data_IF_121740604794
#
_entry.id   IF_121740604794
#
_cell.length_a   1.000
_cell.length_b   1.000
_cell.length_c   1.000
_cell.angle_alpha   90.00
_cell.angle_beta   90.00
_cell.angle_gamma   90.00
#
_symmetry.space_group_name_H-M   'P 1'
#
loop_
_entity.id
_entity.type
_entity.pdbx_description
1 polymer ?
#
# COMPACT_ATOMS: atom_id res chain seq x y z
N UNK A 1 31.03 1.65 8.35
CA UNK A 1 29.92 1.19 9.88
C UNK A 1 29.36 0.12 8.41
N UNK A 2 30.00 -1.29 8.95
CA UNK A 2 28.13 -2.34 8.38
C UNK A 2 27.41 -2.38 8.61
N UNK A 3 26.22 -1.18 8.05
CA UNK A 3 24.77 -1.15 8.59
C UNK A 3 24.37 -3.00 8.39
N UNK A 4 24.11 -4.02 9.37
CA UNK A 4 23.65 -5.07 9.33
C UNK A 4 21.83 -4.94 8.55
N UNK A 5 21.93 -5.22 7.61
CA UNK A 5 20.31 -5.36 6.97
C UNK A 5 20.07 -6.91 7.13
N UNK A 6 18.89 -7.42 7.67
CA UNK A 6 18.17 -8.19 7.66
C UNK A 6 16.69 -7.96 7.36
N UNK A 7 16.29 -8.91 6.04
CA UNK A 7 15.61 -9.16 5.18
C UNK A 7 14.47 -10.29 6.26
N UNK A 8 13.44 -9.97 5.89
CA UNK A 8 12.48 -10.77 6.11
C UNK A 8 11.20 -11.14 5.64
N UNK A 9 10.29 -12.26 5.29
CA UNK A 9 9.17 -12.34 4.59
C UNK A 9 8.05 -12.78 5.24
N UNK A 10 7.46 -11.79 5.95
CA UNK A 10 5.96 -11.76 6.38
C UNK A 10 5.19 -13.02 5.87
N UNK A 11 4.46 -13.77 5.93
CA UNK A 11 3.06 -14.22 5.41
C UNK A 11 2.12 -13.77 5.84
N UNK A 12 1.52 -13.23 5.14
CA UNK A 12 0.16 -12.54 5.18
C UNK A 12 -0.72 -13.43 3.84
N UNK A 13 -2.02 -14.37 4.42
CA UNK A 13 -2.92 -15.02 3.79
C UNK A 13 -1.88 -16.04 2.38
N UNK A 14 -1.67 -15.70 1.27
CA UNK A 14 -1.51 -16.86 0.52
C UNK A 14 0.22 -15.90 -0.31
N UNK A 15 0.15 -14.56 0.52
CA UNK A 15 1.42 -13.76 -0.35
C UNK A 15 2.66 -13.66 0.41
N UNK A 16 3.66 -13.52 0.57
CA UNK A 16 4.88 -12.97 1.60
C UNK A 16 5.66 -12.02 1.27
N UNK A 17 5.69 -10.73 2.17
CA UNK A 17 5.75 -9.67 1.90
C UNK A 17 7.41 -9.38 2.87
N UNK A 18 7.82 -8.31 1.89
CA UNK A 18 9.46 -8.18 2.30
C UNK A 18 9.23 -7.00 3.58
N UNK A 19 10.08 -7.31 4.90
CA UNK A 19 9.94 -6.42 5.67
C UNK A 19 11.67 -6.24 6.12
N UNK A 20 12.32 -5.10 6.02
CA UNK A 20 13.41 -4.97 6.65
C UNK A 20 13.74 -4.15 7.78
N UNK A 21 15.14 -5.16 8.47
CA UNK A 21 15.30 -4.65 9.88
C UNK A 21 16.58 -3.77 9.55
N UNK A 22 17.03 -2.60 9.76
CA UNK A 22 18.53 -2.07 9.61
C UNK A 22 18.73 -1.69 11.20
N UNK A 23 20.26 -2.56 11.19
CA UNK A 23 20.94 -1.69 12.40
C UNK A 23 21.19 -0.19 12.38
N UNK A 24 20.66 0.66 13.74
CA UNK A 24 20.75 2.15 13.32
C UNK A 24 22.30 2.06 14.05
N UNK A 25 22.39 1.47 14.47
CA UNK A 25 23.93 1.69 15.82
C UNK A 25 23.45 2.60 16.63
N UNK A 26 22.58 3.47 16.80
CA UNK A 26 21.88 4.12 17.40
C UNK A 26 21.04 3.53 18.80
N UNK A 27 20.99 4.45 20.22
CA UNK A 27 20.75 3.78 21.21
C UNK A 27 19.89 5.02 22.51
N UNK A 28 18.89 4.61 22.65
CA UNK A 28 18.24 5.32 23.46
C UNK A 28 18.47 5.25 24.72
N UNK A 29 18.47 6.23 25.49
CA UNK A 29 19.26 6.28 26.92
C UNK A 29 18.48 5.74 28.14
N UNK A 30 16.65 5.85 27.40
CA UNK A 30 16.15 5.03 28.55
C UNK A 30 15.72 3.64 28.30
N UNK A 31 15.71 3.38 26.75
CA UNK A 31 15.11 2.10 26.41
C UNK A 31 15.61 0.97 26.15
N UNK A 32 16.86 1.88 25.66
CA UNK A 32 18.43 0.82 24.69
C UNK A 32 18.60 0.70 22.85
N UNK A 33 18.69 -0.63 22.54
CA UNK A 33 18.83 -0.57 21.45
C UNK A 33 18.20 -0.33 19.73
N UNK A 34 18.38 0.92 18.69
CA UNK A 34 17.31 1.40 18.30
C UNK A 34 17.82 0.78 16.79
N UNK A 35 16.92 0.47 15.85
CA UNK A 35 16.69 -0.77 15.10
C UNK A 35 15.80 0.31 13.76
N UNK A 36 16.07 0.47 12.49
CA UNK A 36 15.05 1.07 11.17
C UNK A 36 14.06 -0.04 10.96
N UNK A 37 12.65 -0.13 10.62
CA UNK A 37 11.76 -1.17 10.68
C UNK A 37 11.36 -0.32 9.06
N UNK A 38 11.48 -0.70 7.90
CA UNK A 38 10.79 -0.70 6.40
C UNK A 38 9.87 -2.01 6.38
N UNK A 39 8.76 -1.45 5.65
CA UNK A 39 7.78 -2.34 5.50
C UNK A 39 6.55 -1.44 4.30
N UNK A 40 6.75 -1.75 3.21
CA UNK A 40 6.09 -0.71 1.85
C UNK A 40 4.81 -1.03 1.97
N UNK A 41 4.65 -1.90 2.46
CA UNK A 41 2.34 -2.79 2.53
C UNK A 41 2.42 -2.58 4.07
N UNK A 42 2.74 -2.57 4.82
CA UNK A 42 2.15 -1.88 6.34
C UNK A 42 2.81 -0.46 6.30
N UNK A 43 2.95 0.57 5.18
CA UNK A 43 3.29 1.58 4.98
C UNK A 43 4.35 2.25 6.07
N UNK A 44 5.27 1.66 6.39
CA UNK A 44 6.00 1.60 7.67
C UNK A 44 7.54 1.74 6.84
N UNK A 45 7.89 2.72 7.74
CA UNK A 45 9.56 3.22 7.53
C UNK A 45 9.95 4.74 8.64
N UNK A 46 10.13 3.73 9.96
CA UNK A 46 10.57 4.40 10.68
C UNK A 46 11.23 3.78 12.14
N UNK A 47 11.54 4.28 12.83
CA UNK A 47 12.29 3.47 14.04
C UNK A 47 11.82 2.88 14.68
N UNK A 48 12.44 1.94 15.57
CA UNK A 48 12.10 1.36 16.92
C UNK A 48 12.62 0.54 17.68
N UNK A 49 12.58 0.18 19.23
CA UNK A 49 13.70 -0.38 20.23
C UNK A 49 13.35 -1.91 19.31
N UNK A 50 14.48 -2.33 19.81
CA UNK A 50 15.02 -3.71 18.94
C UNK A 50 14.43 -4.65 20.31
N UNK A 51 13.64 -4.02 21.52
CA UNK A 51 12.70 -4.70 22.28
C UNK A 51 11.46 -4.97 22.08
N UNK A 52 11.04 -4.31 20.85
CA UNK A 52 9.45 -3.88 20.36
C UNK A 52 9.39 -4.92 18.99
N UNK A 53 10.54 -5.22 18.33
CA UNK A 53 10.36 -6.37 17.40
C UNK A 53 9.73 -7.45 17.70
N UNK A 54 9.88 -8.06 18.81
CA UNK A 54 8.97 -9.12 18.87
C UNK A 54 7.29 -8.75 18.46
N UNK A 55 7.14 -7.65 19.33
CA UNK A 55 5.65 -7.04 19.35
C UNK A 55 5.38 -6.74 18.29
N UNK A 56 6.42 -5.49 17.47
CA UNK A 56 5.75 -5.73 15.71
C UNK A 56 5.60 -6.69 14.70
N UNK A 57 6.59 -7.69 15.37
CA UNK A 57 6.32 -9.10 14.29
C UNK A 57 5.21 -9.75 14.31
N UNK A 58 4.21 -9.57 16.09
CA UNK A 58 3.11 -10.15 15.93
C UNK A 58 2.12 -9.39 15.03
N UNK A 59 2.15 -8.52 15.25
CA UNK A 59 1.36 -7.37 15.06
C UNK A 59 1.38 -6.95 13.55
N UNK A 60 2.28 -6.88 12.54
CA UNK A 60 2.98 -6.17 10.78
C UNK A 60 1.61 -7.54 10.38
N UNK A 61 1.41 -8.55 10.31
CA UNK A 61 0.34 -8.73 9.36
C UNK A 61 -0.68 -8.37 9.52
N UNK A 62 -1.71 -8.18 10.40
CA UNK A 62 -2.55 -7.26 10.46
C UNK A 62 -2.32 -5.87 10.03
N UNK A 63 -0.94 -5.27 10.46
CA UNK A 63 -1.25 -3.88 9.60
C UNK A 63 -1.07 -4.03 8.20
N UNK A 64 -0.87 -4.86 7.55
CA UNK A 64 -0.64 -5.30 6.24
C UNK A 64 -2.15 -5.33 5.62
N UNK A 65 -2.54 -6.39 6.22
CA UNK A 65 -3.88 -6.56 6.08
C UNK A 65 -5.19 -5.23 6.07
N UNK A 66 -4.71 -4.44 7.07
CA UNK A 66 -5.19 -3.15 6.93
C UNK A 66 -5.36 -1.77 6.24
N UNK A 67 -3.82 -1.95 5.68
CA UNK A 67 -3.24 -1.07 4.60
C UNK A 67 -3.60 -1.56 3.26
N UNK A 68 -3.48 -2.91 3.18
CA UNK A 68 -4.41 -3.45 1.87
C UNK A 68 -6.07 -3.32 1.70
N UNK A 69 -6.81 -3.46 2.85
CA UNK A 69 -7.96 -3.13 2.98
C UNK A 69 -8.50 -1.89 2.27
N UNK A 70 -8.20 -0.97 2.76
CA UNK A 70 -7.75 0.73 2.86
C UNK A 70 -7.75 0.65 1.06
N UNK A 71 -6.81 0.40 0.66
CA UNK A 71 -6.23 0.77 -0.52
C UNK A 71 -7.00 -0.23 -1.45
N UNK A 72 -8.16 -1.58 -1.50
CA UNK A 72 -9.31 -1.72 -2.54
C UNK A 72 -10.45 -0.43 -2.55
N UNK A 73 -10.59 0.17 -0.75
CA UNK A 73 -12.02 0.81 -0.81
C UNK A 73 -11.79 1.98 -1.92
N UNK A 74 -10.25 2.21 -2.03
CA UNK A 74 -10.51 3.74 -2.80
C UNK A 74 -10.73 3.25 -4.49
N UNK A 75 -10.91 1.86 -5.17
CA UNK A 75 -10.66 1.71 -6.51
C UNK A 75 -12.45 0.95 -6.60
N UNK A 76 -12.61 1.47 -7.79
CA UNK A 76 -13.76 1.42 -8.67
C UNK A 76 -13.53 0.22 -9.79
N UNK A 77 -13.63 -0.61 -9.85
CA UNK A 77 -13.41 -1.97 -10.92
C UNK A 77 -15.11 -2.17 -11.29
N UNK A 78 -14.64 -2.07 -12.55
CA UNK A 78 -15.90 -2.10 -13.62
C UNK A 78 -15.91 -3.44 -14.47
N UNK A 79 -16.33 -4.58 -14.64
CA UNK A 79 -16.29 -5.25 -15.50
C UNK A 79 -17.31 -5.19 -16.83
N UNK A 80 -16.80 -4.48 -17.93
CA UNK A 80 -17.23 -4.25 -19.38
C UNK A 80 -16.82 -5.40 -20.50
N UNK A 81 -17.77 -5.63 -21.18
CA UNK A 81 -17.39 -6.28 -22.14
C UNK A 81 -16.27 -5.37 -23.23
N UNK A 82 -15.65 -6.29 -24.03
CA UNK A 82 -14.45 -5.45 -25.19
C UNK A 82 -14.99 -4.76 -25.87
N UNK A 83 -16.14 -4.94 -26.77
CA UNK A 83 -17.22 -4.29 -27.47
C UNK A 83 -17.32 -2.95 -27.07
N UNK A 84 -18.20 -2.89 -25.64
CA UNK A 84 -18.60 -1.69 -24.84
C UNK A 84 -17.49 -0.59 -24.57
N UNK A 85 -16.10 -1.56 -24.21
CA UNK A 85 -14.67 -0.88 -23.66
C UNK A 85 -14.37 0.47 -24.93
N UNK A 86 -14.45 -0.44 -26.16
CA UNK A 86 -13.82 0.33 -27.57
C UNK A 86 -14.84 1.46 -28.10
N UNK A 87 -16.11 1.59 -27.42
CA UNK A 87 -17.01 2.55 -27.53
C UNK A 87 -16.89 3.53 -26.48
N UNK A 88 -16.62 3.19 -25.12
CA UNK A 88 -16.47 4.10 -24.46
C UNK A 88 -14.97 5.29 -24.25
N UNK A 89 -14.17 4.20 -25.05
CA UNK A 89 -12.73 4.99 -24.90
C UNK A 89 -12.90 5.64 -26.22
N UNK A 90 -13.63 5.56 -27.70
CA UNK A 90 -13.87 6.82 -27.95
C UNK A 90 -14.84 7.93 -28.17
N UNK A 91 -15.71 7.88 -26.92
CA UNK A 91 -16.51 8.16 -26.38
C UNK A 91 -15.47 9.53 -25.41
N UNK A 92 -14.59 8.88 -24.48
CA UNK A 92 -13.64 9.62 -23.33
C UNK A 92 -12.60 10.33 -24.73
N UNK A 93 -11.98 10.01 -25.47
CA UNK A 93 -11.52 10.79 -26.58
C UNK A 93 -12.05 12.17 -27.39
N UNK A 94 -13.59 11.70 -28.04
CA UNK A 94 -14.16 12.63 -28.43
C UNK A 94 -14.61 13.96 -27.58
N UNK A 95 -14.94 13.67 -26.34
CA UNK A 95 -14.71 14.94 -25.08
C UNK A 95 -13.75 15.08 -24.79
N UNK A 96 -12.92 14.64 -24.92
CA UNK A 96 -11.51 15.08 -24.70
C UNK A 96 -11.11 14.88 -23.45
N UNK A 97 -11.19 13.63 -22.64
CA UNK A 97 -10.90 13.29 -21.68
C UNK A 97 -9.76 12.24 -22.36
N UNK A 98 -8.58 12.40 -20.92
CA UNK A 98 -6.77 11.90 -20.77
C UNK A 98 -7.34 10.66 -20.55
N UNK A 99 -8.29 9.60 -19.83
CA UNK A 99 -9.10 8.36 -19.99
C UNK A 99 -10.10 7.88 -19.89
N UNK A 100 -10.29 6.84 -20.05
CA UNK A 100 -11.65 6.04 -19.57
C UNK A 100 -12.37 6.39 -18.00
N UNK A 101 -11.20 5.97 -17.40
CA UNK A 101 -11.43 6.00 -15.93
C UNK A 101 -11.92 7.61 -15.38
N UNK A 102 -10.93 8.66 -16.00
CA UNK A 102 -11.69 10.01 -16.00
C UNK A 102 -13.20 10.38 -16.62
N UNK A 103 -13.24 9.75 -17.87
CA UNK A 103 -14.49 9.91 -18.48
C UNK A 103 -15.88 9.02 -17.47
N UNK A 104 -15.28 8.17 -17.04
CA UNK A 104 -16.35 7.67 -16.29
C UNK A 104 -16.93 7.92 -14.91
N UNK A 105 -15.76 8.48 -14.18
CA UNK A 105 -16.35 9.35 -13.38
C UNK A 105 -16.69 10.99 -13.24
N UNK A 106 -16.25 11.65 -14.41
CA UNK A 106 -16.99 12.72 -14.90
C UNK A 106 -18.78 12.55 -15.25
N UNK A 107 -18.96 11.20 -15.87
CA UNK A 107 -20.47 10.99 -16.16
C UNK A 107 -21.34 10.25 -15.18
N UNK A 108 -20.74 9.30 -14.23
CA UNK A 108 -21.19 8.77 -12.86
C UNK A 108 -21.38 10.17 -12.00
N UNK A 109 -20.53 11.31 -12.00
CA UNK A 109 -20.98 12.58 -10.86
C UNK A 109 -22.16 13.11 -11.43
N UNK A 110 -21.66 13.29 -13.03
CA UNK A 110 -22.95 13.91 -13.48
C UNK A 110 -23.93 14.22 -13.03
N UNK A 111 -24.64 13.50 -13.20
CA UNK A 111 -26.31 12.34 -12.36
C UNK A 111 -26.64 13.16 -10.90
N UNK A 112 -25.51 13.45 -10.53
CA UNK A 112 -26.05 13.91 -8.64
C UNK A 112 -26.68 14.93 -8.91
N UNK A 113 -26.10 15.85 -9.54
CA UNK A 113 -26.13 17.46 -9.65
C UNK A 113 -27.47 18.33 -10.34
N UNK A 114 -28.49 16.84 -10.77
CA UNK A 114 -29.72 17.10 -10.95
C UNK A 114 -31.08 17.37 -9.74
#
# INVERSE_FOLDING_TARGET
MNTKEVLIYIPVGTKKYPLIIRETGNFDPEDGELVTVYCKEANLDQEYLKSDLPLLLQDIGAMIEAEQLQKKDDTINIRIKAKDKILLQKYASAEGYRSLSEYLIAKGLARISA
#
